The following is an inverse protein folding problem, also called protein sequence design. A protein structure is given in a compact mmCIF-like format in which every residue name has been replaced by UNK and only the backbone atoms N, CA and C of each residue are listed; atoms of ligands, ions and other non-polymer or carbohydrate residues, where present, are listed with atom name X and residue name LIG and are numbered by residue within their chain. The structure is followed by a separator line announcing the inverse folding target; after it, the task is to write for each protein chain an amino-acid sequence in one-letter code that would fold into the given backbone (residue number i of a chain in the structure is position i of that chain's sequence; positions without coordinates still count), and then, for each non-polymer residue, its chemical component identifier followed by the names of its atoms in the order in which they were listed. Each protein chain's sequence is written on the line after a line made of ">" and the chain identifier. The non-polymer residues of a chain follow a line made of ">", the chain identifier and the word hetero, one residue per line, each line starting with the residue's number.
data_IF_114195645488
#
_entry.id   IF_114195645488
#
_cell.length_a   1.000
_cell.length_b   1.000
_cell.length_c   1.000
_cell.angle_alpha   90.00
_cell.angle_beta   90.00
_cell.angle_gamma   90.00
#
_symmetry.space_group_name_H-M   'P 1'
#
loop_
_entity.id
_entity.type
_entity.pdbx_description
1 polymer ?
#
# COMPACT_ATOMS: atom_id res chain seq x y z
N UNK A 1 0.95 25.64 0.74
CA UNK A 1 1.59 24.13 1.35
C UNK A 1 0.88 22.83 1.75
N UNK A 2 -0.14 23.19 3.05
CA UNK A 2 -1.15 22.74 3.28
C UNK A 2 -2.26 21.99 2.56
N UNK A 3 -3.01 22.88 2.02
CA UNK A 3 -3.69 21.91 0.78
C UNK A 3 -3.00 21.09 -0.17
N UNK A 4 -2.10 21.46 -0.44
CA UNK A 4 -1.28 20.54 -1.41
C UNK A 4 -0.66 19.26 -0.75
N UNK A 5 -0.61 19.21 0.83
CA UNK A 5 -0.06 18.68 1.99
C UNK A 5 -1.53 17.51 1.81
N UNK A 6 -2.52 17.84 1.55
CA UNK A 6 -3.90 17.66 1.99
C UNK A 6 -4.43 16.41 0.91
N UNK A 7 -3.71 17.26 -0.53
CA UNK A 7 -4.33 16.07 -1.43
C UNK A 7 -3.17 14.79 -1.81
N UNK A 8 -1.85 15.66 -1.42
CA UNK A 8 -0.76 14.18 -1.21
C UNK A 8 -0.60 12.94 -0.22
N UNK A 9 -1.63 13.58 0.62
CA UNK A 9 -1.96 12.36 1.92
C UNK A 9 -3.12 11.77 0.96
N UNK A 10 -4.38 12.49 0.72
CA UNK A 10 -5.18 11.27 0.39
C UNK A 10 -4.99 10.68 -1.17
N UNK A 11 -4.02 11.16 -2.12
CA UNK A 11 -3.82 10.33 -3.09
C UNK A 11 -2.73 9.13 -2.55
N UNK A 12 -1.67 9.67 -1.62
CA UNK A 12 -0.67 8.29 -0.86
C UNK A 12 -1.58 7.73 -0.18
N UNK A 13 -2.55 7.81 0.68
CA UNK A 13 -3.78 7.29 1.22
C UNK A 13 -4.47 6.25 0.45
N UNK A 14 -5.10 6.83 -0.73
CA UNK A 14 -5.61 5.69 -1.77
C UNK A 14 -5.53 4.82 -1.79
N UNK A 15 -3.64 4.83 -2.60
CA UNK A 15 -3.26 4.32 -3.00
C UNK A 15 -2.38 2.89 -2.24
N UNK A 16 -2.42 3.66 -1.12
CA UNK A 16 -1.99 2.65 0.17
C UNK A 16 -2.91 1.70 0.46
N UNK A 17 -4.34 1.80 0.14
CA UNK A 17 -5.17 0.88 0.56
C UNK A 17 -5.78 0.12 -1.52
N UNK A 18 -5.36 0.88 -2.67
CA UNK A 18 -5.75 -0.02 -3.48
C UNK A 18 -4.94 -0.57 -4.05
N UNK A 19 -3.48 -0.41 -3.91
CA UNK A 19 -2.11 -1.19 -4.11
C UNK A 19 -2.43 -2.61 -4.02
N UNK A 20 -2.22 -2.89 -2.13
CA UNK A 20 -2.57 -4.65 -1.69
C UNK A 20 -3.86 -5.10 -1.88
N UNK A 21 -4.31 -3.92 -2.05
CA UNK A 21 -6.10 -5.03 -2.64
C UNK A 21 -5.93 -5.37 -4.33
N UNK A 22 -5.38 -4.57 -4.76
CA UNK A 22 -5.25 -4.72 -5.78
C UNK A 22 -3.88 -6.06 -6.51
N UNK A 23 -2.85 -6.08 -5.25
CA UNK A 23 -2.14 -7.44 -5.79
C UNK A 23 -2.64 -8.49 -5.26
N UNK A 24 -3.63 -8.64 -3.95
CA UNK A 24 -4.29 -9.58 -3.10
C UNK A 24 -5.48 -10.27 -4.57
N UNK A 25 -5.58 -9.27 -5.29
CA UNK A 25 -7.00 -9.93 -6.50
C UNK A 25 -5.95 -10.48 -7.40
N UNK A 26 -4.52 -10.27 -7.65
CA UNK A 26 -3.92 -10.44 -8.82
C UNK A 26 -2.96 -11.65 -8.17
N UNK A 27 -3.33 -11.88 -7.07
CA UNK A 27 -2.20 -13.09 -6.53
C UNK A 27 -3.18 -14.71 -6.53
N UNK A 28 -2.44 -15.50 -6.62
CA UNK A 28 -2.83 -16.62 -6.63
C UNK A 28 -3.09 -17.34 -4.95
N UNK A 29 -3.79 -17.96 -4.73
CA UNK A 29 -4.38 -18.24 -3.01
C UNK A 29 -3.51 -18.94 -2.44
N UNK A 30 -2.07 -20.04 -2.84
CA UNK A 30 -1.14 -20.59 -2.89
C UNK A 30 0.00 -18.93 -2.25
N UNK A 31 0.27 -18.23 -3.05
CA UNK A 31 1.18 -17.43 -2.89
C UNK A 31 0.96 -15.84 -2.28
N UNK A 32 -0.61 -15.55 -1.87
CA UNK A 32 -1.11 -14.13 -1.06
C UNK A 32 -0.13 -13.95 -0.25
N UNK A 33 0.18 -14.75 0.79
CA UNK A 33 1.36 -14.54 1.88
C UNK A 33 2.62 -13.85 1.49
N UNK A 34 3.24 -14.02 0.26
CA UNK A 34 4.31 -14.28 -0.11
C UNK A 34 4.06 -12.54 -0.58
N UNK A 35 3.10 -11.87 -2.02
CA UNK A 35 2.82 -11.35 -2.26
C UNK A 35 2.34 -10.39 -1.18
N UNK A 36 2.19 -10.52 -0.46
CA UNK A 36 1.74 -9.21 0.64
C UNK A 36 2.81 -8.73 1.38
N UNK A 37 3.11 -9.95 2.05
CA UNK A 37 5.14 -9.37 2.62
C UNK A 37 5.63 -9.05 1.75
N UNK A 38 5.94 -9.10 0.43
CA UNK A 38 6.72 -8.66 -0.86
C UNK A 38 6.15 -6.79 -0.70
N UNK A 39 4.92 -6.56 -1.16
CA UNK A 39 4.29 -4.79 -0.67
C UNK A 39 4.81 -4.17 0.83
N UNK A 40 4.64 -4.93 1.69
CA UNK A 40 5.13 -4.77 3.02
C UNK A 40 6.91 -4.07 2.81
N UNK A 41 7.87 -4.94 1.92
CA UNK A 41 8.92 -5.02 1.93
C UNK A 41 9.69 -3.57 1.52
N UNK A 42 8.48 -3.50 0.37
CA UNK A 42 8.54 -2.18 -0.99
C UNK A 42 8.81 -0.96 -0.32
N UNK A 43 7.54 -1.00 0.84
CA UNK A 43 7.71 0.29 1.62
C UNK A 43 8.03 0.31 2.01
N UNK A 44 8.93 -0.63 2.86
CA UNK A 44 10.32 -0.35 3.83
C UNK A 44 11.21 -0.22 2.99
N UNK A 45 11.54 -0.91 1.94
CA UNK A 45 12.59 -0.32 1.32
C UNK A 45 12.55 0.98 0.49
N UNK A 46 11.11 1.67 0.06
CA UNK A 46 10.67 2.73 -0.50
C UNK A 46 11.23 4.17 0.98
N UNK A 47 10.90 3.31 2.19
CA UNK A 47 11.27 4.56 3.20
C UNK A 47 12.62 4.58 3.74
N UNK A 48 13.37 3.17 3.49
CA UNK A 48 14.85 3.32 3.45
C UNK A 48 15.68 4.26 2.66
N UNK A 49 15.19 4.34 1.09
CA UNK A 49 15.84 5.01 0.53
C UNK A 49 15.42 6.28 0.43
N UNK A 50 13.92 6.84 1.08
CA UNK A 50 13.70 8.07 1.31
C UNK A 50 15.04 8.61 2.09
N UNK A 51 14.97 7.73 3.22
CA UNK A 51 16.30 8.33 4.27
C UNK A 51 17.68 8.49 3.71
N UNK A 52 17.88 7.52 2.97
CA UNK A 52 19.13 8.00 2.23
C UNK A 52 19.33 9.13 1.47
N UNK A 53 18.50 9.28 0.60
CA UNK A 53 18.64 10.47 -0.33
C UNK A 53 18.31 11.77 0.47
N UNK A 54 17.33 11.29 1.72
CA UNK A 54 17.48 13.42 2.20
C UNK A 54 18.68 13.35 3.23
N UNK A 55 19.53 12.05 3.57
CA UNK A 55 21.05 11.94 4.30
C UNK A 55 22.05 12.48 3.30
N UNK A 56 22.09 12.11 1.68
CA UNK A 56 22.56 12.65 0.91
C UNK A 56 22.92 13.81 1.03
N UNK A 57 21.19 14.24 0.38
CA UNK A 57 20.85 15.75 0.28
C UNK A 57 21.89 16.79 1.55
N UNK A 58 21.12 16.38 2.84
CA UNK A 58 21.21 16.69 4.05
C UNK A 58 23.38 17.06 4.13
N UNK A 59 23.81 15.97 3.99
CA UNK A 59 25.15 16.17 4.06
C UNK A 59 26.02 17.27 2.55
N UNK A 60 25.56 16.85 1.20
CA UNK A 60 26.09 18.32 0.47
C UNK A 60 25.32 19.66 0.36
N UNK A 61 24.69 19.59 0.70
CA UNK A 61 23.61 21.13 0.72
C UNK A 61 23.05 21.60 2.36
N UNK A 62 23.97 21.59 2.98
CA UNK A 62 23.68 21.26 4.73
C UNK A 62 23.30 23.08 5.11
N UNK A 63 23.94 24.23 4.30
CA UNK A 63 23.73 25.19 4.65
C UNK A 63 22.47 26.16 3.54
N UNK A 64 22.24 25.44 2.80
CA UNK A 64 20.90 26.41 1.56
C UNK A 64 19.26 26.24 2.44
N UNK A 65 18.59 27.27 2.19
CA UNK A 65 17.58 27.30 2.48
C UNK A 65 16.29 26.92 1.81
N UNK A 66 17.36 26.28 0.68
CA UNK A 66 16.49 25.70 -0.58
C UNK A 66 16.18 24.18 -0.56
N UNK A 67 17.34 23.57 0.25
CA UNK A 67 17.08 21.55 0.20
C UNK A 67 15.60 21.61 0.04
N UNK A 68 14.99 21.88 0.97
CA UNK A 68 13.53 21.41 0.99
C UNK A 68 12.50 21.26 -0.61
N UNK A 69 13.21 22.40 -1.10
CA UNK A 69 12.53 22.33 -2.42
C UNK A 69 13.30 21.37 -3.59
N UNK A 70 14.02 20.71 -3.07
CA UNK A 70 14.88 19.80 -3.88
C UNK A 70 14.38 18.51 -3.59
N UNK A 71 13.69 18.48 -2.10
CA UNK A 71 13.15 17.09 -1.73
C UNK A 71 12.12 16.64 -2.48
N UNK A 72 11.29 17.78 -2.72
CA UNK A 72 9.83 17.45 -3.49
C UNK A 72 10.02 17.26 -4.88
N UNK A 73 11.12 17.45 -6.08
CA UNK A 73 10.48 16.79 -6.99
C UNK A 73 11.30 15.26 -7.57
N UNK A 74 12.14 15.01 -6.03
CA UNK A 74 12.68 13.78 -5.97
C UNK A 74 11.69 12.67 -5.35
N UNK A 75 10.67 13.16 -4.64
CA UNK A 75 9.46 12.32 -4.12
C UNK A 75 8.71 12.61 -5.50
N UNK A 76 8.58 13.22 -6.54
CA UNK A 76 7.66 13.33 -7.22
C UNK A 76 8.10 11.94 -8.21
N UNK A 77 9.57 12.08 -8.29
CA UNK A 77 10.17 11.10 -9.54
C UNK A 77 9.45 9.27 -8.95
N UNK A 78 9.48 8.86 -8.10
CA UNK A 78 8.88 7.93 -8.20
C UNK A 78 7.24 7.82 -8.09
N UNK A 79 6.84 8.81 -8.09
CA UNK A 79 5.59 9.07 -8.25
C UNK A 79 4.86 8.91 -9.99
N UNK A 80 6.18 9.77 -10.43
CA UNK A 80 5.68 9.91 -12.24
C UNK A 80 6.17 8.23 -12.25
N UNK A 81 7.16 7.40 -11.94
CA UNK A 81 7.39 6.22 -12.45
C UNK A 81 5.84 5.47 -12.08
N UNK A 82 5.57 5.49 -11.38
CA UNK A 82 3.99 5.10 -10.58
C UNK A 82 3.23 5.19 -11.55
N UNK A 83 3.26 6.26 -11.81
CA UNK A 83 1.56 7.18 -12.89
C UNK A 83 1.78 6.35 -14.28
N UNK A 84 3.55 6.33 -15.21
CA UNK A 84 3.24 5.49 -16.55
C UNK A 84 3.41 3.95 -16.38
N UNK A 85 3.70 3.55 -14.95
CA UNK A 85 3.84 2.17 -14.55
C UNK A 85 2.09 1.57 -14.55
N UNK A 86 1.49 2.54 -13.63
CA UNK A 86 -0.34 2.04 -14.13
C UNK A 86 -0.93 2.67 -15.30
N UNK A 87 -0.27 3.32 -16.41
CA UNK A 87 -1.17 2.67 -17.53
C UNK A 87 -0.96 1.85 -18.36
N UNK A 88 -0.13 0.90 -17.74
CA UNK A 88 0.62 -0.67 -18.26
C UNK A 88 0.29 -1.33 -17.95
N UNK A 89 -0.15 -1.64 -16.46
CA UNK A 89 -0.75 -2.49 -15.56
C UNK A 89 -2.07 -2.93 -15.84
N UNK A 90 -2.50 -3.95 -16.22
CA UNK A 90 -3.85 -4.33 -16.62
C UNK A 90 -4.72 -4.33 -15.49
N UNK A 91 -6.03 -4.19 -15.65
CA UNK A 91 -7.18 -4.20 -15.08
C UNK A 91 -7.36 -5.32 -13.80
N UNK A 92 -8.04 -5.25 -12.24
CA UNK A 92 -7.70 -6.50 -11.75
C UNK A 92 -9.09 -7.06 -12.36
N UNK A 93 -9.29 -9.04 -12.83
CA UNK A 93 -9.75 -9.78 -13.77
C UNK A 93 -11.19 -9.39 -12.49
N UNK A 94 -11.48 -9.44 -11.02
CA UNK A 94 -12.60 -9.28 -10.58
C UNK A 94 -13.85 -8.17 -10.95
N UNK A 95 -13.01 -6.83 -11.18
CA UNK A 95 -13.14 -5.56 -11.59
C UNK A 95 -13.87 -5.41 -12.99
N UNK A 96 -13.16 -6.36 -14.15
CA UNK A 96 -13.28 -6.68 -15.61
C UNK A 96 -14.93 -7.37 -14.82
N UNK A 97 -14.60 -8.50 -14.32
CA UNK A 97 -16.41 -9.58 -14.32
C UNK A 97 -17.26 -8.28 -13.83
N UNK A 98 -16.62 -7.26 -13.00
CA UNK A 98 -17.88 -6.33 -12.38
C UNK A 98 -18.76 -5.76 -13.12
N UNK A 99 -17.37 -5.59 -14.34
CA UNK A 99 -17.91 -4.27 -15.58
C UNK A 99 -18.64 -5.06 -16.70
N UNK A 100 -19.00 -6.25 -16.43
CA UNK A 100 -18.97 -7.43 -17.65
C UNK A 100 -18.72 -7.33 -18.86
N UNK A 101 -17.08 -7.59 -18.58
CA UNK A 101 -16.15 -7.21 -19.49
C UNK A 101 -14.84 -8.74 -19.33
N UNK A 102 -15.97 -10.02 -19.72
CA UNK A 102 -15.45 -11.49 -19.49
C UNK A 102 -14.50 -11.63 -20.22
N UNK A 103 -14.18 -11.42 -21.65
CA UNK A 103 -13.16 -11.63 -22.21
C UNK A 103 -11.74 -11.09 -21.61
N UNK A 104 -11.86 -9.77 -21.26
CA UNK A 104 -11.14 -8.92 -20.85
C UNK A 104 -10.55 -9.63 -19.46
N UNK A 105 -11.00 -10.12 -18.49
CA UNK A 105 -10.51 -10.66 -17.33
C UNK A 105 -10.03 -11.81 -17.76
N UNK A 106 -10.88 -13.06 -18.76
CA UNK A 106 -10.14 -14.07 -18.82
C UNK A 106 -8.36 -14.19 -19.53
N UNK A 107 -8.42 -13.01 -20.61
CA UNK A 107 -7.23 -12.72 -21.09
C UNK A 107 -6.17 -12.41 -19.63
N UNK A 108 -6.70 -11.31 -18.86
CA UNK A 108 -5.99 -11.16 -17.98
C UNK A 108 -5.27 -12.78 -16.86
N UNK A 109 -5.85 -13.08 -16.49
CA UNK A 109 -6.26 -14.49 -15.75
C UNK A 109 -5.19 -15.34 -16.68
N UNK A 110 -5.16 -15.95 -18.39
CA UNK A 110 -4.38 -16.58 -18.39
C UNK A 110 -3.33 -16.06 -18.72
N UNK A 111 -2.72 -14.95 -18.21
CA UNK A 111 -1.37 -13.97 -18.21
C UNK A 111 -0.46 -15.00 -17.42
N UNK A 112 -1.34 -14.73 -15.97
CA UNK A 112 -1.12 -15.35 -14.81
C UNK A 112 -0.80 -16.69 -14.75
N UNK A 113 -1.66 -17.44 -14.71
CA UNK A 113 -2.83 -18.91 -14.36
C UNK A 113 -2.32 -19.44 -16.21
N UNK A 114 -2.26 -20.76 -15.62
CA UNK A 114 -2.97 -22.06 -16.98
C UNK A 114 -4.12 -21.96 -17.40
N UNK A 115 -4.31 -21.99 -18.91
CA UNK A 115 -5.54 -21.67 -19.67
C UNK A 115 -7.22 -22.25 -18.58
N UNK A 116 -7.08 -23.79 -18.29
CA UNK A 116 -8.15 -24.03 -17.49
C UNK A 116 -8.08 -23.73 -16.15
N UNK A 117 -6.99 -23.50 -15.05
CA UNK A 117 -7.25 -22.80 -14.09
C UNK A 117 -7.90 -21.35 -14.15
N UNK A 118 -7.98 -20.42 -15.55
CA UNK A 118 -8.11 -19.48 -15.34
C UNK A 118 -9.75 -19.46 -15.92
N UNK A 119 -10.15 -20.58 -16.88
CA UNK A 119 -11.58 -20.69 -17.06
C UNK A 119 -12.46 -21.18 -15.62
N UNK A 120 -11.84 -22.04 -14.85
CA UNK A 120 -12.30 -22.50 -13.59
C UNK A 120 -12.33 -20.87 -12.71
N UNK A 121 -11.57 -19.99 -12.38
CA UNK A 121 -11.27 -19.22 -11.70
C UNK A 121 -12.33 -17.75 -11.55
N UNK A 122 -12.37 -17.70 -13.34
CA UNK A 122 -13.18 -16.82 -13.53
C UNK A 122 -14.44 -17.14 -13.42
N UNK A 123 -15.16 -18.27 -13.54
CA UNK A 123 -16.23 -19.11 -13.28
C UNK A 123 -16.86 -18.73 -11.60
N UNK A 124 -15.75 -19.24 -10.60
CA UNK A 124 -16.07 -18.97 -9.54
C UNK A 124 -15.75 -17.78 -9.24
N UNK A 125 -15.72 -16.09 -9.84
CA UNK A 125 -15.66 -15.31 -9.75
C UNK A 125 -16.84 -14.83 -10.07
N UNK A 126 -17.62 -14.95 -10.98
CA UNK A 126 -18.92 -14.85 -11.84
C UNK A 126 -20.11 -15.42 -10.69
N UNK A 127 -19.87 -16.81 -10.40
CA UNK A 127 -20.83 -17.28 -9.63
C UNK A 127 -20.69 -16.47 -8.17
N UNK A 128 -19.55 -16.01 -7.61
CA UNK A 128 -19.42 -15.22 -6.54
C UNK A 128 -20.41 -13.77 -6.96
N UNK A 129 -20.26 -13.00 -7.67
CA UNK A 129 -20.61 -12.26 -8.63
C UNK A 129 -22.17 -12.48 -8.01
N UNK A 130 -22.57 -12.97 -9.12
CA UNK A 130 -24.44 -13.07 -9.05
C UNK A 130 -24.38 -13.78 -7.55
N UNK A 131 -23.98 -14.33 -7.12
CA UNK A 131 -23.98 -14.64 -5.33
C UNK A 131 -24.41 -13.09 -4.47
N UNK A 132 -23.21 -12.12 -4.74
CA UNK A 132 -23.40 -10.83 -4.22
C UNK A 132 -24.25 -9.99 -4.59
N UNK A 133 -24.80 -10.06 -6.50
CA UNK A 133 -25.72 -9.45 -6.58
C UNK A 133 -27.28 -9.60 -6.03
N UNK A 134 -27.45 -10.81 -5.52
CA UNK A 134 -28.63 -11.32 -4.83
C UNK A 134 -28.58 -11.31 -3.18
N UNK A 135 -27.30 -10.59 -2.46
CA UNK A 135 -26.80 -10.38 -1.22
C UNK A 135 -27.17 -9.10 -1.43
N UNK A 136 -27.83 -8.28 -0.18
CA UNK A 136 -28.22 -7.03 0.26
C UNK A 136 -26.65 -6.58 0.51
N UNK A 137 -25.86 -5.48 0.27
CA UNK A 137 -24.71 -5.05 0.59
C UNK A 137 -24.54 -4.56 1.71
N UNK A 138 -23.14 -5.53 2.27
CA UNK A 138 -23.07 -5.92 3.89
C UNK A 138 -23.13 -4.33 4.71
N UNK A 139 -24.32 -4.16 5.00
CA UNK A 139 -24.37 -2.69 6.00
C UNK A 139 -23.88 -2.87 7.39
N UNK A 140 -24.05 -1.70 7.89
CA UNK A 140 -23.57 -1.39 9.37
C UNK A 140 -24.65 -2.05 10.41
N UNK A 141 -25.40 -3.08 9.36
CA UNK A 141 -26.35 -4.24 10.54
C UNK A 141 -25.86 -5.23 10.70
N UNK A 142 -25.03 -5.76 9.90
CA UNK A 142 -24.08 -7.08 9.88
C UNK A 142 -22.90 -6.86 10.96
N UNK A 143 -22.50 -5.90 11.62
CA UNK A 143 -22.08 -5.67 12.43
C UNK A 143 -22.72 -6.29 13.93
N UNK A 144 -23.86 -6.53 14.29
CA UNK A 144 -24.72 -7.49 15.10
C UNK A 144 -24.31 -8.41 15.51
N UNK A 145 -23.93 -9.48 13.80
CA UNK A 145 -23.16 -10.88 13.88
C UNK A 145 -22.30 -10.63 14.77
N UNK A 146 -22.47 -11.61 16.26
CA UNK A 146 -21.57 -12.08 16.95
C UNK A 146 -20.19 -12.58 16.40
N UNK A 147 -20.27 -13.62 15.01
CA UNK A 147 -18.91 -13.96 14.58
C UNK A 147 -17.79 -12.88 13.95
N UNK A 148 -19.05 -11.75 13.16
CA UNK A 148 -18.59 -10.73 12.65
C UNK A 148 -17.81 -9.40 13.37
N UNK A 149 -18.71 -9.09 14.43
CA UNK A 149 -18.00 -8.45 15.90
C UNK A 149 -16.64 -9.22 16.62
N UNK A 150 -16.41 -10.46 16.78
CA UNK A 150 -15.39 -10.78 17.35
C UNK A 150 -14.26 -10.77 16.46
N UNK A 151 -14.58 -11.04 14.77
CA UNK A 151 -13.64 -10.87 13.63
C UNK A 151 -13.24 -9.62 13.92
N UNK A 152 -14.11 -8.44 14.01
CA UNK A 152 -13.53 -7.10 13.51
C UNK A 152 -12.55 -6.41 15.04
N UNK A 153 -12.96 -6.80 16.31
CA UNK A 153 -12.48 -6.98 17.63
C UNK A 153 -11.04 -7.59 17.08
N UNK A 154 -11.14 -7.92 17.00
CA UNK A 154 -9.59 -8.55 16.86
C UNK A 154 -8.34 -8.34 15.67
N UNK A 155 -9.23 -7.95 14.77
CA UNK A 155 -8.28 -6.95 13.82
C UNK A 155 -8.33 -5.55 14.56
N UNK A 156 -9.29 -4.74 14.76
CA UNK A 156 -8.74 -3.44 15.78
C UNK A 156 -7.47 -3.63 16.67
N UNK A 157 -7.39 -4.96 17.39
CA UNK A 157 -6.64 -5.34 18.16
C UNK A 157 -5.30 -5.22 18.00
N UNK A 158 -5.77 -6.29 16.46
CA UNK A 158 -4.05 -6.28 16.22
C UNK A 158 -3.89 -4.90 15.71
N UNK A 159 -4.41 -4.05 15.11
CA UNK A 159 -4.09 -2.84 14.47
C UNK A 159 -3.56 -1.98 15.65
N UNK A 160 -4.56 -1.89 17.02
CA UNK A 160 -3.89 -1.42 18.08
C UNK A 160 -2.11 -1.78 18.44
N UNK A 161 -2.21 -2.83 18.44
CA UNK A 161 -1.00 -3.72 19.14
C UNK A 161 0.03 -3.02 17.64
N UNK A 162 -0.17 -2.95 16.45
CA UNK A 162 0.86 -2.58 15.40
C UNK A 162 1.19 -1.27 15.76
N UNK A 163 0.32 -0.31 16.24
CA UNK A 163 0.62 1.44 15.97
C UNK A 163 1.32 1.40 17.78
N UNK A 164 1.09 0.66 18.54
CA UNK A 164 1.65 0.66 20.15
C UNK A 164 3.34 0.22 20.02
N UNK A 165 3.63 -1.04 19.12
CA UNK A 165 4.95 -1.18 19.54
C UNK A 165 5.60 0.43 18.85
N UNK A 166 4.99 1.36 18.07
CA UNK A 166 5.87 2.95 18.44
C UNK A 166 6.69 2.63 17.30
N UNK A 167 6.43 2.01 16.34
CA UNK A 167 7.54 1.85 14.97
C UNK A 167 7.46 3.23 14.47
N UNK A 168 6.41 4.19 14.36
CA UNK A 168 6.07 5.38 13.97
C UNK A 168 6.60 6.61 14.58
N UNK A 169 6.91 6.06 16.33
CA UNK A 169 7.83 6.84 16.72
C UNK A 169 8.78 6.89 16.94
N UNK A 170 9.78 5.86 17.04
CA UNK A 170 10.91 5.26 17.15
C UNK A 170 11.57 5.82 15.28
N UNK A 171 10.82 5.72 14.42
CA UNK A 171 11.10 6.42 13.21
C UNK A 171 11.23 8.15 13.04
N UNK A 172 10.84 8.76 14.15
CA UNK A 172 10.27 9.97 14.03
C UNK A 172 11.01 10.70 14.73
N UNK A 173 11.37 9.97 16.05
CA UNK A 173 12.00 10.63 17.22
C UNK A 173 13.66 9.71 17.27
N UNK A 174 14.24 8.69 16.67
CA UNK A 174 15.31 7.78 16.66
C UNK A 174 16.26 8.14 17.19
N UNK A 175 16.65 9.84 16.39
CA UNK A 175 17.45 10.39 16.07
C UNK A 175 17.94 11.31 17.80
N UNK A 176 16.95 11.55 18.42
CA UNK A 176 16.54 12.54 19.47
C UNK A 176 16.70 11.35 20.76
N UNK A 177 16.32 10.02 20.36
CA UNK A 177 16.71 9.02 21.56
C UNK A 177 18.27 8.60 22.12
N UNK A 178 18.47 8.43 20.39
CA UNK A 178 20.23 8.12 19.83
C UNK A 178 20.67 9.77 20.88
N UNK A 179 20.38 10.30 20.31
CA UNK A 179 20.66 12.19 21.22
C UNK A 179 20.90 11.79 22.64
N UNK A 180 19.65 11.34 23.06
CA UNK A 180 19.49 11.16 24.46
C UNK A 180 20.43 9.93 25.43
N UNK A 181 20.68 9.10 24.91
CA UNK A 181 21.17 7.94 25.17
C UNK A 181 23.12 8.00 24.86
N UNK A 182 23.42 9.52 24.59
CA UNK A 182 24.79 10.00 24.59
C UNK A 182 25.68 9.16 23.18
N UNK A 183 25.12 9.39 22.07
CA UNK A 183 25.71 9.24 20.97
C UNK A 183 25.81 10.74 20.65
N UNK A 184 27.34 10.79 20.31
CA UNK A 184 27.87 12.59 20.04
C UNK A 184 27.72 12.81 18.80
N UNK A 185 27.09 13.37 18.04
CA UNK A 185 27.03 13.79 16.96
C UNK A 185 28.23 14.74 15.76
N UNK A 186 28.77 13.27 14.71
CA UNK A 186 29.42 13.73 13.79
C UNK A 186 28.91 12.94 12.39
N UNK A 187 27.51 12.90 12.56
CA UNK A 187 26.68 12.33 11.36
C UNK A 187 24.85 12.44 11.54
N UNK A 188 24.78 13.03 12.33
CA UNK A 188 23.75 13.71 12.18
C UNK A 188 22.92 14.56 11.35
N UNK A 189 22.32 14.13 10.33
CA UNK A 189 21.50 14.67 9.60
C UNK A 189 20.59 15.23 10.16
N UNK A 190 20.15 16.67 10.54
CA UNK A 190 19.39 17.15 11.36
C UNK A 190 18.42 17.09 10.39
N UNK A 191 16.71 16.54 9.67
CA UNK A 191 16.22 16.73 9.16
C UNK A 191 15.11 17.72 8.97
#
# INVERSE_FOLDING_TARGET
>A
MIIFRFLLGLAVGGASVAVPTFLAEMSPANQRGRIVTQNELMIVTGQLLAFVFNAIIGNLLGENPFVWRIMLPIAALPAIILFFGMLRVPESPRWLVTSGKRDEALQVLQKIRSKVDAERELSEIENAYEKKKNLDKATFKDFSISWVRRLVLIGVGIAIVQQITGVNSIMYYGTEILRGAGFDTKSSVDW
#
